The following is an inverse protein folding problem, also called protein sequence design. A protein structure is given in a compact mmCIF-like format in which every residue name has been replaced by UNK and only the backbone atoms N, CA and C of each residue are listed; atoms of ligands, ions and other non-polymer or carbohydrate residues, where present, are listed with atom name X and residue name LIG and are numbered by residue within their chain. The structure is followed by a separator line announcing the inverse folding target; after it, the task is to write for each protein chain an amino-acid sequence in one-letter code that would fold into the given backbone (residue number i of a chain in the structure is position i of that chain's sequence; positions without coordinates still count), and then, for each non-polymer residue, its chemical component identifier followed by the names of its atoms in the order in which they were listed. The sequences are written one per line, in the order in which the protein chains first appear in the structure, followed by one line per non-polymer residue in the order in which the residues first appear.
data_IF_099604653140
#
_entry.id   IF_099604653140
#
_cell.length_a   1.000
_cell.length_b   1.000
_cell.length_c   1.000
_cell.angle_alpha   90.00
_cell.angle_beta   90.00
_cell.angle_gamma   90.00
#
_symmetry.space_group_name_H-M   'P 1'
#
loop_
_entity.id
_entity.type
_entity.pdbx_description
1 polymer ?
#
# COMPACT_ATOMS: atom_id res chain seq x y z
N UNK A 1 -16.72 -6.23 -14.16
CA UNK A 1 -16.02 -6.13 -15.34
C UNK A 1 -14.31 -5.33 -15.15
N UNK A 2 -13.86 -6.07 -13.96
CA UNK A 2 -12.31 -5.40 -13.60
C UNK A 2 -11.23 -6.21 -13.47
N UNK A 3 -11.12 -6.90 -14.30
CA UNK A 3 -10.29 -8.45 -13.99
C UNK A 3 -9.23 -8.57 -15.30
N UNK A 4 -9.55 -7.71 -16.56
CA UNK A 4 -8.60 -7.85 -17.78
C UNK A 4 -7.28 -7.08 -17.80
N UNK A 5 -7.21 -6.28 -17.35
CA UNK A 5 -5.81 -5.45 -16.80
C UNK A 5 -5.06 -5.56 -15.34
N UNK A 6 -4.48 -6.64 -15.39
CA UNK A 6 -3.38 -7.26 -14.12
C UNK A 6 -2.51 -6.20 -13.94
N UNK A 7 -1.85 -5.50 -14.72
CA UNK A 7 -1.07 -4.33 -14.90
C UNK A 7 -1.18 -3.35 -14.14
N UNK A 8 -2.02 -2.55 -14.17
CA UNK A 8 -2.58 -1.47 -12.78
C UNK A 8 -3.03 -1.71 -11.19
N UNK A 9 -2.86 -3.12 -10.94
CA UNK A 9 -3.48 -3.67 -9.78
C UNK A 9 -2.84 -3.14 -8.18
N UNK A 10 -1.22 -2.50 -8.55
CA UNK A 10 -0.82 -2.47 -7.40
C UNK A 10 -1.15 -0.87 -7.27
N UNK A 11 -1.28 0.37 -8.78
CA UNK A 11 -1.83 1.53 -8.32
C UNK A 11 -3.20 1.16 -7.52
N UNK A 12 -4.42 0.62 -7.99
CA UNK A 12 -5.45 0.56 -7.31
C UNK A 12 -4.97 0.46 -5.46
N UNK A 13 -4.16 -0.63 -5.20
CA UNK A 13 -3.93 -1.28 -4.02
C UNK A 13 -3.49 0.09 -3.36
N UNK A 14 -2.28 0.97 -4.21
CA UNK A 14 -1.80 1.85 -3.35
C UNK A 14 -3.05 3.23 -2.87
N UNK A 15 -3.97 3.53 -3.99
CA UNK A 15 -4.88 4.57 -3.58
C UNK A 15 -6.03 3.46 -2.83
N UNK A 16 -6.32 2.31 -2.35
CA UNK A 16 -7.05 1.54 -1.34
C UNK A 16 -6.25 1.78 0.06
N UNK A 17 -5.27 1.45 0.22
CA UNK A 17 -4.28 1.76 1.11
C UNK A 17 -4.41 3.05 1.70
N UNK A 18 -3.87 3.76 0.86
CA UNK A 18 -4.29 5.13 1.30
C UNK A 18 -5.29 6.06 1.61
N UNK A 19 -6.81 5.62 1.17
CA UNK A 19 -8.10 5.86 1.75
C UNK A 19 -8.34 4.96 2.82
N UNK A 20 -7.70 3.97 3.37
CA UNK A 20 -7.87 3.13 4.49
C UNK A 20 -6.87 4.15 5.31
N UNK A 21 -5.67 4.25 5.63
CA UNK A 21 -4.84 5.66 5.99
C UNK A 21 -5.82 6.38 6.83
N UNK A 22 -6.00 7.00 5.60
CA UNK A 22 -6.85 8.35 5.90
C UNK A 22 -8.16 8.31 6.94
N UNK A 23 -9.08 7.30 6.80
CA UNK A 23 -10.14 6.99 7.55
C UNK A 23 -9.67 5.93 8.47
N UNK A 24 -8.36 5.81 8.91
CA UNK A 24 -7.63 5.18 10.24
C UNK A 24 -7.19 6.58 10.84
N UNK A 25 -6.36 7.74 10.30
CA UNK A 25 -6.28 8.75 11.09
C UNK A 25 -7.23 9.63 11.27
N UNK A 26 -8.79 9.51 10.59
CA UNK A 26 -9.98 10.03 11.30
C UNK A 26 -10.41 9.41 12.58
N UNK A 27 -9.57 8.47 12.80
CA UNK A 27 -11.17 7.37 14.09
C UNK A 27 -11.65 6.27 13.62
N UNK A 28 -11.71 6.24 12.18
CA UNK A 28 -12.68 5.20 11.93
C UNK A 28 -11.79 3.46 11.82
N UNK A 29 -12.47 2.41 12.52
CA UNK A 29 -12.04 1.50 12.73
C UNK A 29 -11.69 0.63 11.39
N UNK A 30 -10.53 1.04 11.02
CA UNK A 30 -10.23 0.05 9.48
C UNK A 30 -9.40 -1.68 9.84
N UNK A 31 -9.91 -2.43 9.20
CA UNK A 31 -9.46 -3.40 9.65
C UNK A 31 -7.72 -3.63 9.22
N UNK A 32 -7.17 -4.59 9.89
CA UNK A 32 -5.43 -4.43 9.92
C UNK A 32 -5.13 -5.30 8.58
N UNK A 33 -5.88 -6.73 8.77
CA UNK A 33 -5.46 -7.77 7.85
C UNK A 33 -6.28 -7.17 6.35
N UNK A 34 -6.74 -6.07 6.22
CA UNK A 34 -7.35 -5.45 5.00
C UNK A 34 -5.76 -4.76 4.27
N UNK A 35 -5.89 -3.93 5.43
CA UNK A 35 -4.11 -2.88 5.26
C UNK A 35 -3.36 -4.00 5.08
N UNK A 36 -2.78 -4.72 5.79
CA UNK A 36 -1.56 -6.04 5.52
C UNK A 36 -1.69 -6.54 4.28
N UNK A 37 -2.31 -6.92 3.65
CA UNK A 37 -3.20 -7.94 2.66
C UNK A 37 -2.57 -6.58 1.52
N UNK A 38 -3.25 -5.51 1.69
CA UNK A 38 -2.25 -4.63 -0.03
C UNK A 38 -1.50 -3.96 0.66
N UNK A 39 -0.83 -4.24 1.37
CA UNK A 39 0.66 -3.80 1.83
C UNK A 39 1.69 -4.81 1.06
N UNK A 40 1.23 -6.27 1.34
CA UNK A 40 1.80 -7.59 1.11
C UNK A 40 2.59 -7.10 -0.54
N UNK A 41 1.22 -7.33 -1.01
CA UNK A 41 0.73 -7.25 -2.57
C UNK A 41 1.67 -6.02 -2.97
N UNK A 42 1.42 -4.90 -2.83
CA UNK A 42 2.32 -3.98 -3.20
C UNK A 42 3.57 -3.83 -3.17
N UNK A 43 4.24 -4.71 -1.60
CA UNK A 43 5.54 -4.89 -1.66
C UNK A 43 6.27 -5.18 -2.41
N UNK A 44 5.33 -6.99 -2.74
CA UNK A 44 6.08 -7.69 -3.42
C UNK A 44 6.31 -7.45 -4.99
N UNK A 45 5.55 -6.42 -5.98
CA UNK A 45 5.72 -5.61 -6.70
C UNK A 45 6.39 -4.71 -6.63
N UNK A 46 7.11 -3.82 -5.60
CA UNK A 46 7.15 -2.88 -5.68
C UNK A 46 9.53 -3.24 -5.35
N UNK A 47 9.37 -4.50 -4.49
CA UNK A 47 10.44 -5.35 -4.53
C UNK A 47 11.14 -5.92 -5.56
N UNK A 48 10.41 -5.97 -6.72
CA UNK A 48 10.74 -6.71 -7.87
C UNK A 48 11.44 -7.88 -7.56
N UNK A 49 11.26 -8.97 -7.00
CA UNK A 49 12.00 -10.14 -6.58
C UNK A 49 12.10 -11.14 -7.87
N UNK A 50 12.25 -10.88 -8.89
CA UNK A 50 12.22 -11.96 -9.96
C UNK A 50 13.12 -11.45 -11.31
N UNK A 51 14.11 -12.43 -11.29
CA UNK A 51 15.27 -12.31 -12.07
C UNK A 51 15.09 -12.54 -13.70
N UNK A 52 13.52 -11.81 -13.92
CA UNK A 52 13.13 -12.38 -15.46
C UNK A 52 12.00 -11.63 -16.08
N UNK A 53 12.60 -10.30 -16.47
CA UNK A 53 11.94 -10.11 -18.14
C UNK A 53 10.98 -9.25 -18.30
N UNK A 54 9.85 -9.49 -16.84
CA UNK A 54 8.78 -9.07 -17.13
C UNK A 54 9.26 -7.33 -16.68
N UNK A 55 9.32 -6.64 -17.64
CA UNK A 55 9.11 -4.77 -16.97
C UNK A 55 8.11 -5.14 -15.73
N UNK A 56 8.83 -4.74 -14.69
CA UNK A 56 8.44 -4.07 -13.38
C UNK A 56 7.47 -3.08 -14.01
N UNK A 57 5.78 -3.34 -14.35
CA UNK A 57 4.68 -1.94 -14.70
C UNK A 57 4.65 -1.42 -13.24
N UNK A 58 5.22 -1.45 -11.99
CA UNK A 58 5.56 -0.09 -11.29
C UNK A 58 6.60 0.78 -11.76
N UNK A 59 5.60 1.87 -11.72
CA UNK A 59 7.00 3.58 -11.72
C UNK A 59 7.66 3.73 -10.50
N UNK A 60 8.71 4.88 -10.83
CA UNK A 60 8.66 5.37 -9.35
C UNK A 60 8.39 5.98 -8.68
N UNK A 61 7.31 6.57 -9.53
CA UNK A 61 6.21 7.40 -9.15
C UNK A 61 5.35 6.39 -7.86
N UNK A 62 4.51 5.10 -8.30
CA UNK A 62 3.96 4.39 -7.60
C UNK A 62 4.70 3.74 -6.60
N UNK A 63 6.51 4.10 -6.54
CA UNK A 63 7.20 3.27 -5.38
C UNK A 63 7.29 3.98 -3.92
N UNK A 64 7.34 5.67 -4.99
CA UNK A 64 7.26 6.75 -3.89
C UNK A 64 6.14 6.93 -3.15
N UNK A 65 5.07 6.53 -3.96
CA UNK A 65 3.76 6.68 -2.95
C UNK A 65 3.93 6.13 -2.02
N UNK A 66 3.72 4.15 -2.50
CA UNK A 66 4.47 3.45 -1.22
C UNK A 66 5.14 3.52 -0.04
N UNK A 67 5.96 4.33 -0.46
CA UNK A 67 7.03 4.64 0.52
C UNK A 67 6.13 5.96 1.75
N UNK A 68 5.64 6.71 0.90
CA UNK A 68 5.08 7.91 1.77
C UNK A 68 3.59 7.33 2.55
N UNK A 69 2.94 6.10 2.54
CA UNK A 69 1.88 6.04 2.99
C UNK A 69 2.51 4.61 4.18
N UNK A 70 3.71 4.37 4.03
CA UNK A 70 4.25 3.38 4.34
C UNK A 70 5.05 4.47 5.85
N UNK A 71 5.82 5.66 6.17
CA UNK A 71 5.77 6.52 6.94
C UNK A 71 4.49 7.33 7.69
N UNK A 72 3.80 7.21 6.85
CA UNK A 72 2.49 7.73 7.17
C UNK A 72 1.88 6.63 8.60
N UNK A 73 1.68 5.36 8.08
CA UNK A 73 1.17 4.62 8.86
C UNK A 73 2.24 4.33 9.92
N UNK A 74 3.22 3.90 9.69
CA UNK A 74 4.19 4.59 10.83
C UNK A 74 4.16 5.10 11.82
N UNK A 75 4.09 6.47 11.33
CA UNK A 75 4.03 7.36 12.80
C UNK A 75 2.41 7.51 13.24
N UNK A 76 1.23 6.87 12.74
CA UNK A 76 0.00 6.44 12.96
C UNK A 76 0.20 5.60 14.17
N UNK A 77 0.93 4.78 13.52
CA UNK A 77 0.94 3.31 14.82
C UNK A 77 2.12 3.87 16.09
N UNK A 78 2.85 4.96 15.63
CA UNK A 78 3.66 5.48 16.81
C UNK A 78 3.13 6.23 18.05
N UNK A 79 1.93 6.50 16.86
CA UNK A 79 0.98 8.05 18.00
C UNK A 79 -0.16 7.16 18.48
N UNK A 80 -0.75 6.17 18.13
CA UNK A 80 -1.46 5.36 18.82
C UNK A 80 -0.97 4.23 20.08
N UNK A 81 0.55 3.79 19.70
CA UNK A 81 1.41 3.12 20.78
C UNK A 81 1.65 4.00 22.36
N UNK A 82 1.98 5.67 21.33
CA UNK A 82 2.25 6.72 22.90
C UNK A 82 1.23 6.83 23.75
N UNK A 83 0.18 7.52 23.05
CA UNK A 83 -1.00 8.02 23.55
C UNK A 83 -1.48 6.62 24.62
N UNK A 84 -1.03 5.70 24.43
CA UNK A 84 -1.37 4.56 25.30
C UNK A 84 -1.14 4.82 26.89
#
# INVERSE_FOLDING_TARGET
YCSRYGVRGCLRHLYYLNDLLDRAEQGSMVDPQLVHYSYVFCASHVSGNRPDNNVSTITMEEKDRFNEIKERLKLFLEHQVTNF
#
